data_IF_282761963740
#
_entry.id   IF_282761963740
#
_cell.length_a   1.000
_cell.length_b   1.000
_cell.length_c   1.000
_cell.angle_alpha   90.00
_cell.angle_beta   90.00
_cell.angle_gamma   90.00
#
_symmetry.space_group_name_H-M   'P 1'
#
loop_
_entity.id
_entity.type
_entity.pdbx_description
1 polymer ?
#
# COMPACT_ATOMS: atom_id res chain seq x y z
N UNK A 1 -9.32 18.64 -22.54
CA UNK A 1 -10.42 19.39 -21.57
C UNK A 1 -11.42 18.96 -21.11
N UNK A 2 -11.73 17.32 -21.79
CA UNK A 2 -12.33 16.63 -20.97
C UNK A 2 -12.23 16.18 -19.44
N UNK A 3 -10.74 15.97 -19.03
CA UNK A 3 -10.42 15.27 -17.60
C UNK A 3 -10.84 16.73 -16.48
N UNK A 4 -10.85 17.95 -17.24
CA UNK A 4 -11.11 19.07 -16.43
C UNK A 4 -12.86 19.09 -16.24
N UNK A 5 -13.14 19.09 -17.25
CA UNK A 5 -14.90 18.87 -17.18
C UNK A 5 -15.90 17.50 -16.24
N UNK A 6 -14.83 16.87 -16.36
CA UNK A 6 -15.06 15.31 -15.14
C UNK A 6 -14.84 15.61 -13.87
N UNK A 7 -13.84 16.18 -13.83
CA UNK A 7 -13.03 16.27 -12.71
C UNK A 7 -13.83 17.74 -11.53
N UNK A 8 -14.42 18.61 -12.35
CA UNK A 8 -16.01 19.54 -11.68
C UNK A 8 -16.94 19.04 -11.90
N UNK A 9 -17.20 18.13 -12.32
CA UNK A 9 -18.97 17.64 -12.27
C UNK A 9 -18.94 16.75 -11.43
N UNK A 10 -17.88 15.68 -11.60
CA UNK A 10 -18.47 14.76 -10.63
C UNK A 10 -17.46 14.62 -9.48
N UNK A 11 -16.45 15.58 -9.05
CA UNK A 11 -15.89 15.67 -7.97
C UNK A 11 -14.78 14.81 -7.85
N UNK A 12 -13.38 14.76 -7.01
CA UNK A 12 -12.58 14.26 -7.14
C UNK A 12 -12.70 13.82 -5.41
N UNK A 13 -12.80 12.15 -5.52
CA UNK A 13 -13.08 11.69 -3.71
C UNK A 13 -11.79 12.35 -3.10
N UNK A 14 -11.68 12.57 -2.15
CA UNK A 14 -10.64 13.42 -1.25
C UNK A 14 -10.02 11.54 -0.66
N UNK A 15 -9.41 11.05 -0.88
CA UNK A 15 -8.64 10.01 -0.16
C UNK A 15 -8.09 10.05 1.14
N UNK A 16 -9.19 10.85 1.81
CA UNK A 16 -8.42 10.38 3.35
C UNK A 16 -7.58 9.20 3.77
N UNK A 17 -6.39 9.11 3.98
CA UNK A 17 -5.96 8.20 4.99
C UNK A 17 -6.77 7.76 5.90
N UNK A 18 -7.02 6.82 6.37
CA UNK A 18 -8.28 6.31 6.87
C UNK A 18 -7.33 6.37 8.82
N UNK A 19 -8.25 7.14 9.35
CA UNK A 19 -7.51 8.01 10.91
C UNK A 19 -6.54 6.81 11.39
N UNK A 20 -6.97 5.04 10.95
CA UNK A 20 -6.45 3.78 11.58
C UNK A 20 -5.20 3.32 10.89
N UNK A 21 -4.66 4.06 9.66
CA UNK A 21 -3.76 3.30 8.84
C UNK A 21 -2.31 3.98 9.85
N UNK A 22 -1.23 3.96 10.43
CA UNK A 22 -0.25 4.01 10.80
C UNK A 22 0.53 4.68 10.01
N UNK A 23 1.63 5.65 9.96
CA UNK A 23 2.89 5.67 9.21
C UNK A 23 3.62 4.57 8.72
N UNK A 24 3.88 3.60 9.73
CA UNK A 24 5.06 2.49 9.54
C UNK A 24 4.46 1.57 8.10
N UNK A 25 3.20 1.22 7.79
CA UNK A 25 2.58 0.58 6.73
C UNK A 25 2.61 1.29 5.36
N UNK A 26 2.80 2.73 5.75
CA UNK A 26 2.73 3.47 4.44
C UNK A 26 4.40 3.28 3.75
N UNK A 27 5.08 3.45 4.98
CA UNK A 27 6.99 3.44 4.76
C UNK A 27 6.60 2.17 3.96
N UNK A 28 6.33 0.68 4.67
CA UNK A 28 6.43 -0.37 3.88
C UNK A 28 5.72 -0.58 2.42
N UNK A 29 4.70 0.45 1.87
CA UNK A 29 4.43 0.39 0.81
C UNK A 29 5.25 0.58 0.19
N UNK A 30 5.91 1.91 -0.27
CA UNK A 30 7.06 2.98 -0.35
C UNK A 30 8.03 1.32 -1.03
N UNK A 31 8.49 0.63 -0.10
CA UNK A 31 9.51 -0.44 -0.24
C UNK A 31 9.19 -1.28 -0.83
N UNK A 32 7.96 -1.34 -1.18
CA UNK A 32 7.26 -2.75 -1.93
C UNK A 32 6.73 -1.86 -3.32
N UNK A 33 7.00 -0.39 -3.68
CA UNK A 33 6.98 0.19 -4.79
C UNK A 33 8.22 -0.44 -5.62
N UNK A 34 8.95 0.22 -4.99
CA UNK A 34 10.65 -0.47 -5.17
C UNK A 34 11.05 -1.36 -5.80
N UNK A 35 10.56 -2.68 -5.06
CA UNK A 35 10.80 -3.81 -5.19
C UNK A 35 10.02 -4.57 -6.50
N UNK A 36 8.83 -3.60 -6.74
CA UNK A 36 8.14 -3.87 -8.10
C UNK A 36 9.19 -3.85 -9.25
N UNK A 37 9.42 -1.91 -8.98
CA UNK A 37 10.52 -1.96 -10.00
C UNK A 37 11.27 -2.32 -10.38
N UNK A 38 12.18 -3.19 -9.22
CA UNK A 38 12.91 -4.28 -9.86
C UNK A 38 13.00 -5.08 -10.76
N UNK A 39 11.53 -6.20 -10.45
CA UNK A 39 11.06 -7.12 -11.17
C UNK A 39 10.35 -6.73 -12.55
N UNK A 40 10.23 -4.77 -12.73
CA UNK A 40 9.56 -4.56 -14.18
C UNK A 40 11.07 -4.54 -14.60
N UNK A 41 11.87 -4.03 -14.43
CA UNK A 41 13.37 -3.70 -15.18
C UNK A 41 14.36 -4.88 -15.01
N UNK A 42 13.82 -5.95 -14.36
CA UNK A 42 14.72 -7.46 -15.08
C UNK A 42 14.72 -7.59 -16.30
N UNK A 43 16.08 -8.01 -16.74
CA UNK A 43 16.29 -8.40 -18.14
C UNK A 43 16.16 -10.00 -18.02
N UNK A 44 16.57 -10.83 -17.23
CA UNK A 44 16.92 -12.05 -17.24
C UNK A 44 15.63 -12.54 -16.34
N UNK A 45 15.47 -14.05 -16.75
CA UNK A 45 14.36 -15.13 -16.27
C UNK A 45 14.91 -15.11 -14.99
N UNK A 46 15.92 -15.37 -14.48
CA UNK A 46 17.05 -15.70 -12.97
C UNK A 46 16.64 -14.64 -12.45
N UNK A 47 16.84 -13.23 -12.92
CA UNK A 47 17.08 -11.84 -11.94
C UNK A 47 15.37 -11.62 -11.69
N UNK A 48 14.50 -11.87 -12.16
CA UNK A 48 13.20 -11.75 -12.65
C UNK A 48 12.37 -12.66 -11.31
N UNK A 49 12.55 -13.85 -11.58
CA UNK A 49 12.74 -14.74 -10.05
C UNK A 49 13.13 -14.25 -8.81
N UNK A 50 14.36 -14.27 -8.38
CA UNK A 50 14.35 -13.36 -7.46
C UNK A 50 14.38 -11.86 -6.96
N UNK A 51 13.40 -11.29 -7.96
CA UNK A 51 13.12 -10.11 -7.35
C UNK A 51 11.56 -10.18 -7.15
N UNK A 52 11.42 -11.21 -7.91
CA UNK A 52 9.74 -12.04 -7.28
C UNK A 52 9.64 -12.36 -6.21
N UNK A 53 10.33 -12.86 -5.36
CA UNK A 53 10.81 -13.38 -4.21
C UNK A 53 10.69 -12.61 -3.01
N UNK A 54 11.37 -11.47 -3.47
CA UNK A 54 11.55 -9.92 -2.44
C UNK A 54 10.71 -9.66 -2.43
N UNK A 55 10.03 -9.76 -3.20
CA UNK A 55 8.36 -8.51 -3.53
C UNK A 55 7.62 -9.68 -3.32
N UNK A 56 7.44 -10.62 -2.92
CA UNK A 56 6.46 -11.36 -2.81
C UNK A 56 6.23 -11.16 -0.54
N UNK A 57 7.62 -11.30 -0.84
CA UNK A 57 7.64 -10.93 0.98
C UNK A 57 7.44 -9.88 2.08
N UNK A 58 7.97 -8.68 1.04
CA UNK A 58 7.40 -7.35 1.34
C UNK A 58 6.18 -7.41 0.80
N UNK A 59 5.55 -7.70 0.03
CA UNK A 59 3.93 -7.33 -0.05
C UNK A 59 3.11 -8.23 0.78
N UNK A 60 3.73 -9.32 1.50
CA UNK A 60 3.21 -9.74 2.29
C UNK A 60 3.03 -9.31 3.64
N UNK A 61 4.64 -8.78 4.57
CA UNK A 61 4.69 -7.82 5.51
C UNK A 61 3.90 -6.42 5.46
N UNK A 62 3.95 -6.27 4.10
CA UNK A 62 2.74 -4.45 4.11
C UNK A 62 1.18 -5.17 4.48
N UNK A 63 0.64 -6.23 3.94
CA UNK A 63 -0.40 -6.69 4.50
C UNK A 63 -1.17 -7.31 5.79
N UNK A 64 0.25 -7.97 6.28
CA UNK A 64 -0.18 -8.22 7.85
C UNK A 64 0.42 -6.62 8.51
N UNK A 65 0.96 -5.49 8.28
CA UNK A 65 1.14 -4.38 9.19
C UNK A 65 -0.57 -3.67 9.49
N UNK A 66 -0.68 -3.88 7.82
CA UNK A 66 -2.37 -3.13 7.58
C UNK A 66 -3.26 -3.64 8.42
N UNK A 67 -3.72 -5.00 8.62
CA UNK A 67 -4.47 -5.88 9.66
C UNK A 67 -4.05 -5.97 11.09
N UNK A 68 -2.95 -5.58 10.96
CA UNK A 68 -2.56 -4.95 12.60
C UNK A 68 -2.89 -4.14 13.06
N UNK A 69 -2.69 -3.07 12.25
CA UNK A 69 -3.08 -1.60 12.68
C UNK A 69 -4.27 -1.38 12.82
N UNK A 70 -5.46 -2.03 11.59
CA UNK A 70 -6.69 -1.86 11.76
C UNK A 70 -7.22 -2.99 13.41
N UNK A 71 -6.85 -4.07 13.58
CA UNK A 71 -7.10 -5.00 15.03
C UNK A 71 -6.60 -4.21 15.98
N UNK A 72 -5.45 -3.31 15.83
CA UNK A 72 -5.64 -2.39 17.18
C UNK A 72 -6.07 -1.13 17.56
N UNK A 73 -6.85 -0.95 16.23
CA UNK A 73 -7.79 0.24 16.25
C UNK A 73 -9.21 -0.20 16.74
N UNK A 74 -9.70 -1.31 16.34
CA UNK A 74 -10.83 -2.31 16.61
C UNK A 74 -10.76 -2.06 17.97
N UNK A 75 -9.59 -2.72 18.31
CA UNK A 75 -9.52 -2.95 20.16
C UNK A 75 -9.38 -1.81 20.97
N UNK A 76 -8.64 -0.72 20.49
CA UNK A 76 -8.78 0.54 21.54
C UNK A 76 -9.95 1.24 20.91
N UNK A 77 -11.03 1.20 20.14
CA UNK A 77 -12.44 1.55 20.33
C UNK A 77 -13.23 1.07 21.30
N UNK A 78 -13.00 -0.46 21.09
CA UNK A 78 -13.99 -1.34 22.32
C UNK A 78 -13.27 -1.21 23.55
N UNK A 79 -12.13 -0.59 24.01
CA UNK A 79 -11.67 -0.50 25.32
C UNK A 79 -12.20 1.27 26.04
N UNK A 80 -12.52 1.72 24.88
CA UNK A 80 -13.11 3.20 25.21
C UNK A 80 -14.52 3.52 25.65
N UNK A 81 -15.15 2.31 25.26
CA UNK A 81 -16.36 1.91 25.66
C UNK A 81 -17.07 1.45 26.67
#
# INVERSE_FOLDING_TARGET
MWTSTCSEVLGKKKYQQKDWISADPLNKVQVRKEKKGAINNSRTRAAKATAQEEYTETNRAVKNSVKTDKANFIEDLAKEA
#
